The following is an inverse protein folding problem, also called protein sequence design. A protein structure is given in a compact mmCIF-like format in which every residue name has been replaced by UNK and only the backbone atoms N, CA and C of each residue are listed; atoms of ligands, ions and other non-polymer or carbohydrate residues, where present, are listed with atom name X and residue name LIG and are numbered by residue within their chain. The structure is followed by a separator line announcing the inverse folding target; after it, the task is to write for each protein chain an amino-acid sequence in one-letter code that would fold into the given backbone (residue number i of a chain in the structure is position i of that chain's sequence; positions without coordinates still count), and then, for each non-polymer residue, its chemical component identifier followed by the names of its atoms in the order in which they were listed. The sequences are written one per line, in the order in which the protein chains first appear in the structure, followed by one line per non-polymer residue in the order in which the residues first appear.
data_IF_756415103844
#
_entry.id   IF_756415103844
#
_cell.length_a   1.000
_cell.length_b   1.000
_cell.length_c   1.000
_cell.angle_alpha   90.00
_cell.angle_beta   90.00
_cell.angle_gamma   90.00
#
_symmetry.space_group_name_H-M   'P 1'
#
loop_
_entity.id
_entity.type
_entity.pdbx_description
1 polymer ?
#
# COMPACT_ATOMS: atom_id res chain seq x y z
N UNK A 1 22.14 22.55 -14.74
CA UNK A 1 21.98 21.54 -14.17
C UNK A 1 22.16 20.11 -14.25
N UNK A 2 21.53 19.36 -15.60
CA UNK A 2 21.44 18.26 -16.32
C UNK A 2 22.63 18.32 -16.61
N UNK A 3 23.67 19.48 -17.38
CA UNK A 3 24.77 19.23 -17.58
C UNK A 3 25.94 19.21 -15.90
N UNK A 4 26.08 19.93 -15.41
CA UNK A 4 26.48 19.55 -13.90
C UNK A 4 26.53 18.32 -13.53
N UNK A 5 25.15 17.97 -13.76
CA UNK A 5 24.51 16.57 -12.97
C UNK A 5 26.06 15.63 -13.70
N UNK A 6 25.66 15.37 -14.85
CA UNK A 6 26.32 13.86 -16.09
C UNK A 6 27.96 14.42 -16.01
N UNK A 7 27.98 15.75 -15.57
CA UNK A 7 29.69 15.65 -15.78
C UNK A 7 30.25 15.43 -14.21
N UNK A 8 29.36 15.67 -13.26
CA UNK A 8 29.75 15.72 -11.72
C UNK A 8 29.81 14.14 -11.40
N UNK A 9 28.62 13.41 -12.08
CA UNK A 9 28.35 12.16 -11.65
C UNK A 9 28.69 11.16 -13.07
N UNK A 10 29.89 10.98 -13.37
CA UNK A 10 29.55 10.49 -15.19
C UNK A 10 29.19 9.09 -14.82
N UNK A 11 28.88 8.07 -13.96
CA UNK A 11 28.14 7.50 -13.72
C UNK A 11 26.95 6.70 -13.86
N UNK A 12 26.32 8.12 -13.70
CA UNK A 12 24.82 7.89 -14.03
C UNK A 12 24.55 7.86 -15.55
N UNK A 13 23.65 5.96 -15.51
CA UNK A 13 23.26 5.42 -16.59
C UNK A 13 21.91 5.96 -17.51
N UNK A 14 21.46 6.25 -16.35
CA UNK A 14 19.80 6.19 -17.25
C UNK A 14 19.32 8.13 -16.07
N UNK A 15 18.59 8.52 -16.66
CA UNK A 15 17.45 9.39 -15.90
C UNK A 15 16.63 9.27 -16.13
N UNK A 16 15.30 9.13 -14.69
CA UNK A 16 13.87 8.55 -14.29
C UNK A 16 13.11 10.01 -14.17
N UNK A 17 12.21 10.40 -14.68
CA UNK A 17 11.74 12.03 -14.77
C UNK A 17 10.17 11.38 -14.67
N UNK A 18 9.76 12.03 -13.55
CA UNK A 18 8.30 11.93 -13.61
C UNK A 18 7.86 13.48 -13.17
N UNK A 19 6.68 13.49 -14.36
CA UNK A 19 5.72 14.89 -14.49
C UNK A 19 5.09 15.15 -13.13
N UNK A 20 5.84 15.90 -12.05
CA UNK A 20 4.60 15.96 -10.75
C UNK A 20 3.19 16.70 -11.30
N UNK A 21 2.30 16.62 -10.88
CA UNK A 21 0.57 17.39 -11.59
C UNK A 21 1.05 18.73 -12.46
N UNK A 22 0.79 18.21 -13.52
CA UNK A 22 1.22 19.57 -14.60
C UNK A 22 -0.04 20.14 -14.67
N UNK A 23 -0.80 19.36 -14.35
CA UNK A 23 -2.92 20.26 -14.02
C UNK A 23 -2.95 20.77 -13.04
N UNK A 24 -1.73 21.12 -11.68
CA UNK A 24 -1.79 21.52 -10.85
C UNK A 24 -1.29 22.82 -10.47
N UNK A 25 -0.68 22.94 -11.76
CA UNK A 25 -0.11 24.84 -11.91
C UNK A 25 -0.88 25.59 -12.90
N UNK A 26 -1.95 26.50 -12.31
CA UNK A 26 -2.82 27.47 -13.06
C UNK A 26 -1.61 28.44 -13.79
N UNK A 27 -1.61 27.93 -15.04
CA UNK A 27 -0.99 28.72 -16.10
C UNK A 27 -2.01 29.56 -16.59
N UNK A 28 -1.65 31.23 -17.03
CA UNK A 28 -2.06 32.12 -17.40
C UNK A 28 -3.12 31.45 -18.38
N UNK A 29 -4.49 31.81 -18.50
CA UNK A 29 -5.58 31.49 -19.14
C UNK A 29 -5.32 31.77 -20.20
N UNK A 30 -3.98 32.07 -21.07
CA UNK A 30 -3.78 32.61 -22.17
C UNK A 30 -2.38 32.15 -23.08
N UNK A 31 -1.94 31.30 -22.67
CA UNK A 31 -1.36 30.16 -23.40
C UNK A 31 -1.88 29.39 -24.67
N UNK A 32 -1.69 29.06 -26.13
CA UNK A 32 -2.18 28.43 -26.86
C UNK A 32 -1.92 27.05 -27.01
N UNK A 33 -0.96 27.15 -26.12
CA UNK A 33 0.07 25.50 -26.11
C UNK A 33 -0.67 24.98 -25.04
N UNK A 34 -1.26 23.39 -25.40
CA UNK A 34 -2.19 22.81 -24.22
C UNK A 34 -0.55 22.16 -23.34
N UNK A 35 -1.56 21.75 -22.13
CA UNK A 35 -0.91 20.60 -21.34
C UNK A 35 0.29 19.47 -21.73
N UNK A 36 0.17 18.89 -22.84
CA UNK A 36 0.19 17.95 -23.21
C UNK A 36 1.38 18.70 -24.46
N UNK A 37 1.42 19.33 -24.95
CA UNK A 37 2.41 19.71 -25.54
C UNK A 37 3.51 20.65 -24.56
N UNK A 38 2.86 21.32 -23.83
CA UNK A 38 4.07 21.90 -22.82
C UNK A 38 5.10 20.42 -22.20
N UNK A 39 4.05 19.31 -21.64
CA UNK A 39 4.45 18.27 -21.34
C UNK A 39 6.02 17.36 -22.28
N UNK A 40 5.29 17.39 -23.46
CA UNK A 40 6.57 17.10 -24.26
C UNK A 40 7.51 17.88 -24.76
N UNK A 41 7.73 19.01 -24.70
CA UNK A 41 8.84 20.02 -24.84
C UNK A 41 9.21 19.86 -23.53
N UNK A 42 9.12 19.81 -22.05
CA UNK A 42 9.91 19.47 -21.43
C UNK A 42 10.66 18.13 -21.45
N UNK A 43 9.65 17.29 -21.72
CA UNK A 43 10.44 16.02 -22.08
C UNK A 43 11.48 15.60 -23.24
N UNK A 44 11.75 16.76 -24.13
CA UNK A 44 12.29 16.58 -25.34
C UNK A 44 13.10 17.56 -24.64
N UNK A 45 13.39 18.43 -24.29
CA UNK A 45 14.50 19.11 -23.52
C UNK A 45 15.48 18.30 -22.46
N UNK A 46 14.88 17.26 -21.90
CA UNK A 46 15.72 16.53 -21.08
C UNK A 46 16.50 15.66 -21.74
N UNK A 47 15.34 15.16 -23.19
CA UNK A 47 15.90 13.67 -23.35
C UNK A 47 17.38 14.05 -24.17
N UNK A 48 17.27 15.44 -25.30
CA UNK A 48 18.26 16.25 -25.87
C UNK A 48 19.36 16.09 -24.35
N UNK A 49 19.54 16.52 -23.41
CA UNK A 49 20.88 16.92 -22.35
C UNK A 49 21.58 15.01 -22.12
N UNK A 50 20.03 14.41 -22.07
CA UNK A 50 20.38 12.39 -22.02
C UNK A 50 21.39 12.22 -23.20
N UNK A 51 20.73 12.52 -23.96
CA UNK A 51 21.30 12.00 -25.64
C UNK A 51 22.78 12.41 -25.76
N UNK A 52 22.78 14.03 -25.68
CA UNK A 52 24.53 14.23 -25.59
C UNK A 52 25.57 13.87 -25.31
N UNK A 53 24.98 13.53 -23.82
CA UNK A 53 25.80 12.74 -22.48
C UNK A 53 26.16 11.03 -22.35
N UNK A 54 25.10 10.65 -23.34
CA UNK A 54 24.58 9.26 -23.70
C UNK A 54 23.90 8.87 -22.88
N UNK A 55 23.03 9.04 -21.81
CA UNK A 55 22.58 8.43 -20.97
C UNK A 55 21.12 8.38 -21.59
N UNK A 56 20.42 6.73 -20.81
CA UNK A 56 19.24 6.62 -20.94
C UNK A 56 18.34 7.99 -20.36
N UNK A 57 16.97 7.87 -20.93
CA UNK A 57 16.62 8.90 -20.68
C UNK A 57 14.56 8.26 -20.48
N UNK A 58 14.55 7.91 -19.29
CA UNK A 58 12.99 6.91 -18.49
C UNK A 58 11.71 7.91 -18.42
N UNK A 59 10.48 7.98 -18.99
CA UNK A 59 9.38 8.46 -18.54
C UNK A 59 8.88 7.98 -17.53
N UNK A 60 8.45 8.20 -16.20
CA UNK A 60 7.66 7.47 -15.42
C UNK A 60 6.38 8.24 -16.11
N UNK A 61 5.46 7.80 -15.55
CA UNK A 61 3.95 7.91 -16.26
C UNK A 61 3.37 8.57 -15.23
N UNK A 62 2.45 9.91 -15.43
CA UNK A 62 2.14 10.75 -14.83
C UNK A 62 0.23 10.57 -14.89
N UNK A 63 -0.87 11.10 -13.89
CA UNK A 63 -2.40 11.37 -14.24
C UNK A 63 -2.90 10.06 -13.32
N UNK A 64 -3.46 10.51 -12.65
CA UNK A 64 -4.55 10.09 -11.62
C UNK A 64 -6.06 9.54 -12.44
N UNK A 65 -6.40 10.87 -13.30
CA UNK A 65 -8.10 10.89 -14.06
C UNK A 65 -7.70 10.63 -15.61
N UNK A 66 -8.14 9.66 -16.04
CA UNK A 66 -8.45 9.92 -17.61
C UNK A 66 -8.00 10.73 -18.29
N UNK A 67 -7.85 12.42 -18.31
CA UNK A 67 -7.79 13.37 -18.64
C UNK A 67 -6.56 13.34 -19.16
N UNK A 68 -5.73 13.26 -17.37
CA UNK A 68 -4.48 13.64 -17.45
C UNK A 68 -3.92 12.26 -18.06
N UNK A 69 -3.84 10.59 -17.99
CA UNK A 69 -3.68 10.04 -19.05
C UNK A 69 -3.99 10.25 -20.10
N UNK A 70 -4.64 10.99 -21.06
CA UNK A 70 -4.94 11.20 -22.54
C UNK A 70 -3.77 12.62 -22.35
N UNK A 71 -3.78 13.18 -21.76
CA UNK A 71 -2.79 14.60 -21.64
C UNK A 71 -1.27 13.74 -21.79
N UNK A 72 -0.34 12.82 -21.02
CA UNK A 72 0.19 11.95 -20.90
C UNK A 72 0.96 11.44 -22.30
N UNK A 73 -0.33 10.40 -22.90
CA UNK A 73 -0.36 10.04 -24.13
C UNK A 73 0.49 10.67 -25.32
N UNK A 74 -0.64 11.59 -24.93
CA UNK A 74 -0.60 12.72 -26.47
C UNK A 74 1.09 13.09 -26.38
N UNK A 75 1.51 13.73 -24.98
CA UNK A 75 2.74 14.21 -24.99
C UNK A 75 3.88 13.40 -25.10
N UNK A 76 3.98 11.83 -25.06
CA UNK A 76 5.00 11.00 -25.52
C UNK A 76 5.26 10.09 -26.58
N UNK A 77 3.74 10.22 -27.11
CA UNK A 77 3.59 9.43 -28.42
C UNK A 77 4.42 10.12 -29.64
N UNK A 78 4.61 11.48 -29.96
CA UNK A 78 5.62 11.82 -31.00
C UNK A 78 7.20 11.87 -30.55
N UNK A 79 7.54 11.74 -29.19
CA UNK A 79 8.84 11.33 -29.08
C UNK A 79 9.73 10.43 -29.30
N UNK A 80 11.21 9.81 -29.53
CA UNK A 80 12.12 8.75 -29.90
C UNK A 80 11.76 7.89 -29.47
N UNK A 81 11.69 6.80 -30.02
CA UNK A 81 11.27 5.52 -29.96
C UNK A 81 12.12 4.78 -28.54
N UNK A 82 13.11 5.37 -28.83
CA UNK A 82 14.27 5.22 -27.89
C UNK A 82 14.25 5.12 -26.48
N UNK A 83 12.76 6.41 -26.01
CA UNK A 83 12.99 7.02 -24.82
C UNK A 83 11.92 5.68 -24.22
N UNK A 84 12.67 5.28 -23.37
CA UNK A 84 11.59 4.27 -22.17
C UNK A 84 10.46 5.14 -21.13
N UNK A 85 9.37 4.02 -21.25
CA UNK A 85 8.27 4.64 -20.51
C UNK A 85 8.08 3.62 -19.15
N UNK A 86 8.17 4.02 -18.27
CA UNK A 86 7.98 3.42 -16.92
C UNK A 86 6.23 3.38 -16.61
N UNK A 87 5.48 2.28 -16.26
CA UNK A 87 4.52 2.78 -16.15
C UNK A 87 4.32 1.78 -14.64
N UNK A 88 3.64 2.12 -13.82
CA UNK A 88 2.58 1.21 -12.44
C UNK A 88 2.06 0.60 -12.97
N UNK A 89 2.79 -0.91 -12.50
CA UNK A 89 1.77 -1.99 -12.78
C UNK A 89 0.08 -2.21 -12.49
N UNK A 90 -0.39 -0.89 -12.19
CA UNK A 90 -1.36 -0.49 -11.49
C UNK A 90 -1.96 0.65 -11.95
N UNK A 91 -3.06 0.91 -11.98
CA UNK A 91 -4.15 2.03 -11.65
C UNK A 91 -3.78 3.24 -10.90
N UNK A 92 -3.49 4.25 -10.98
CA UNK A 92 -2.93 4.76 -9.64
C UNK A 92 -2.36 4.93 -8.76
N UNK A 93 -2.56 4.19 -7.69
CA UNK A 93 -1.51 4.16 -6.44
C UNK A 93 -1.34 2.87 -5.99
N UNK A 94 -0.75 2.30 -5.31
CA UNK A 94 -0.47 0.70 -5.09
C UNK A 94 -1.33 0.25 -3.77
N UNK A 95 -2.37 1.11 -3.71
CA UNK A 95 -3.66 0.99 -2.66
C UNK A 95 -4.62 -0.68 -2.79
N UNK A 96 -4.57 -1.12 -3.81
CA UNK A 96 -5.20 -2.84 -4.00
C UNK A 96 -4.36 -3.48 -4.28
N UNK A 97 -4.21 -4.64 -3.64
CA UNK A 97 -3.43 -5.89 -3.88
C UNK A 97 -3.48 -6.29 -5.11
N UNK A 98 -4.69 -7.07 -5.67
CA UNK A 98 -5.37 -7.20 -6.59
C UNK A 98 -5.49 -6.76 -7.71
N UNK A 99 -5.27 -5.38 -7.51
CA UNK A 99 -6.05 -4.22 -8.66
C UNK A 99 -5.23 -4.85 -10.44
N UNK A 100 -6.34 -4.29 -11.10
CA UNK A 100 -6.08 -4.53 -12.31
C UNK A 100 -4.48 -3.87 -12.95
N UNK A 101 -4.64 -5.01 -14.06
CA UNK A 101 -2.88 -3.90 -14.71
C UNK A 101 -3.41 -3.04 -15.31
N UNK A 102 -2.50 -2.07 -15.27
CA UNK A 102 -2.71 -0.60 -15.29
C UNK A 102 -3.36 -0.55 -17.07
N UNK A 103 -4.33 0.00 -17.75
CA UNK A 103 -4.72 -0.15 -18.96
C UNK A 103 -4.13 0.86 -19.68
N UNK A 104 -3.07 1.90 -19.46
CA UNK A 104 -2.26 2.72 -20.07
C UNK A 104 -1.19 1.93 -20.77
N UNK A 105 -1.12 0.20 -20.09
CA UNK A 105 0.04 -0.12 -21.32
C UNK A 105 -0.11 -0.64 -22.64
N UNK A 106 -1.59 -0.60 -22.82
CA UNK A 106 -1.84 -1.26 -24.20
C UNK A 106 -2.45 -0.21 -24.98
N UNK A 107 -1.74 1.55 -24.59
CA UNK A 107 -2.13 2.78 -25.65
C UNK A 107 -0.86 3.12 -25.87
N UNK A 108 0.52 2.45 -25.12
CA UNK A 108 2.14 2.81 -25.34
C UNK A 108 2.71 2.44 -26.88
N UNK A 109 1.47 2.04 -27.67
CA UNK A 109 2.14 1.37 -28.87
C UNK A 109 3.34 1.78 -29.58
N UNK A 110 4.26 0.58 -29.45
CA UNK A 110 5.76 0.61 -29.85
C UNK A 110 7.02 1.02 -29.11
N UNK A 111 6.37 1.71 -28.02
CA UNK A 111 7.16 2.36 -27.56
C UNK A 111 8.21 0.98 -26.44
N UNK A 112 9.14 1.60 -25.67
CA UNK A 112 9.42 0.64 -24.69
C UNK A 112 9.18 0.80 -23.28
N UNK A 113 8.75 0.01 -22.61
CA UNK A 113 8.16 -0.38 -21.82
C UNK A 113 8.91 -0.79 -20.51
N UNK A 114 9.21 0.03 -19.77
CA UNK A 114 9.21 -0.83 -17.62
C UNK A 114 8.43 -0.74 -17.10
N UNK A 115 7.98 -1.52 -16.17
CA UNK A 115 6.78 -1.93 -15.42
C UNK A 115 7.27 -1.60 -13.76
N UNK A 116 6.66 -0.43 -13.14
CA UNK A 116 6.73 -0.22 -11.98
C UNK A 116 6.11 -1.40 -10.91
N UNK A 117 6.27 -1.50 -9.82
CA UNK A 117 5.69 -2.54 -8.43
C UNK A 117 6.33 -1.94 -7.54
N UNK A 118 5.10 -1.57 -6.47
CA UNK A 118 5.56 -1.36 -4.99
C UNK A 118 5.98 -2.93 -4.23
N UNK A 119 7.05 -2.86 -3.76
CA UNK A 119 7.63 -3.89 -2.91
C UNK A 119 7.46 -3.63 -1.48
N UNK A 120 7.38 -2.71 -0.97
CA UNK A 120 7.41 -1.97 0.64
C UNK A 120 6.54 -1.93 0.94
N UNK A 121 5.04 -1.83 0.55
CA UNK A 121 3.74 -1.88 0.90
C UNK A 121 3.89 -0.41 1.40
N UNK A 122 3.91 0.91 0.81
CA UNK A 122 3.35 2.08 1.19
C UNK A 122 2.09 2.09 1.92
N UNK A 123 1.12 1.09 0.88
CA UNK A 123 -0.82 1.87 1.42
C UNK A 123 -0.93 0.77 2.23
N UNK A 124 0.10 -0.30 2.38
CA UNK A 124 0.22 -1.64 3.63
C UNK A 124 0.78 -1.87 4.82
N UNK A 125 0.68 -0.40 5.55
CA UNK A 125 1.46 -0.22 6.77
C UNK A 125 2.69 -0.26 6.83
N UNK A 126 3.49 0.10 5.50
CA UNK A 126 4.77 0.70 5.81
C UNK A 126 5.93 -0.35 6.86
N UNK A 127 5.90 -1.40 6.37
CA UNK A 127 6.60 -2.28 7.03
C UNK A 127 6.36 -3.04 8.72
N UNK A 128 5.17 -1.71 9.24
CA UNK A 128 4.69 -1.99 10.53
C UNK A 128 3.68 -3.53 10.64
N UNK A 129 3.17 -3.19 9.49
CA UNK A 129 2.49 -4.41 9.58
C UNK A 129 3.55 -5.43 8.42
N UNK A 130 3.26 -6.84 8.64
CA UNK A 130 4.42 -7.77 8.17
C UNK A 130 4.21 -8.41 6.99
N UNK A 131 3.83 -7.55 5.80
CA UNK A 131 3.65 -8.06 4.40
C UNK A 131 4.31 -8.33 3.61
N UNK A 132 4.41 -9.23 3.39
CA UNK A 132 4.82 -10.81 2.74
C UNK A 132 4.35 -11.29 1.81
N UNK A 133 4.32 -11.24 0.09
CA UNK A 133 3.65 -11.72 -0.58
C UNK A 133 4.45 -12.12 -1.97
N UNK A 134 5.03 -13.57 -2.02
CA UNK A 134 6.15 -13.80 -2.99
C UNK A 134 5.23 -14.38 -4.06
N UNK A 135 4.41 -15.17 -3.73
CA UNK A 135 2.85 -15.60 -4.46
C UNK A 135 2.26 -14.43 -5.10
N UNK A 136 2.03 -13.38 -4.95
CA UNK A 136 1.32 -12.64 -5.63
C UNK A 136 3.12 -11.61 -6.63
N UNK A 137 3.90 -11.51 -6.41
CA UNK A 137 4.84 -11.20 -7.20
C UNK A 137 5.18 -11.91 -8.50
N UNK A 138 5.15 -13.65 -8.38
CA UNK A 138 5.17 -14.29 -9.35
C UNK A 138 4.21 -14.09 -10.02
N UNK A 139 2.40 -14.10 -9.99
CA UNK A 139 1.64 -13.66 -10.63
C UNK A 139 1.57 -12.40 -11.66
N UNK A 140 2.35 -11.32 -10.52
CA UNK A 140 2.36 -10.29 -11.33
C UNK A 140 3.49 -10.03 -12.44
N UNK A 141 4.63 -10.46 -12.09
CA UNK A 141 5.56 -10.82 -13.14
C UNK A 141 4.94 -11.83 -14.00
N UNK A 142 4.52 -12.86 -14.16
CA UNK A 142 3.57 -13.51 -15.49
C UNK A 142 2.70 -12.75 -15.94
N UNK A 143 1.85 -12.09 -15.42
CA UNK A 143 0.90 -11.73 -15.91
C UNK A 143 1.63 -9.97 -17.00
N UNK A 144 2.73 -9.78 -16.59
CA UNK A 144 3.72 -9.02 -17.54
C UNK A 144 4.28 -9.53 -18.66
N UNK A 145 4.21 -11.04 -18.82
CA UNK A 145 4.72 -11.60 -19.86
C UNK A 145 4.66 -11.27 -21.16
N UNK A 146 2.85 -10.95 -21.38
CA UNK A 146 2.27 -10.63 -22.67
C UNK A 146 2.66 -9.40 -23.08
N UNK A 147 2.76 -8.44 -22.03
CA UNK A 147 2.99 -7.46 -22.57
C UNK A 147 4.40 -7.18 -23.03
N UNK A 148 5.58 -7.66 -22.87
CA UNK A 148 6.63 -8.00 -23.72
C UNK A 148 7.22 -6.25 -23.19
N UNK A 149 7.25 -6.04 -21.77
CA UNK A 149 7.61 -5.01 -21.34
C UNK A 149 9.56 -5.69 -21.01
N UNK A 150 10.22 -4.74 -21.65
CA UNK A 150 11.65 -4.29 -21.58
C UNK A 150 12.53 -4.93 -20.28
N UNK A 151 11.36 -4.32 -18.98
CA UNK A 151 12.02 -4.34 -17.54
C UNK A 151 10.96 -4.20 -16.98
N UNK A 152 11.12 -4.40 -15.29
CA UNK A 152 10.46 -4.03 -14.23
C UNK A 152 11.42 -3.33 -13.12
N UNK A 153 10.96 -2.56 -12.18
CA UNK A 153 11.43 -1.51 -11.13
C UNK A 153 10.74 -2.05 -9.90
N UNK A 154 11.38 -2.19 -8.74
CA UNK A 154 10.61 -2.67 -7.72
C UNK A 154 10.74 -1.27 -6.83
N UNK A 155 10.02 -0.79 -6.51
CA UNK A 155 9.82 0.36 -5.21
C UNK A 155 10.44 -0.18 -3.73
N UNK A 156 11.14 0.59 -3.55
CA UNK A 156 11.62 -0.30 -1.84
C UNK A 156 11.76 0.95 -1.52
N UNK A 157 11.67 1.15 0.06
CA UNK A 157 12.03 2.18 1.09
C UNK A 157 13.04 1.38 2.11
N UNK A 158 13.80 2.44 2.25
CA UNK A 158 15.14 2.52 2.94
C UNK A 158 15.50 3.60 4.03
N UNK A 159 14.57 4.75 3.86
CA UNK A 159 15.03 5.38 4.92
C UNK A 159 13.97 5.96 5.97
N UNK A 160 14.52 6.64 6.50
CA UNK A 160 13.61 6.74 8.18
C UNK A 160 12.87 7.82 7.54
N UNK A 161 11.14 7.72 8.01
CA UNK A 161 10.72 8.73 8.05
C UNK A 161 10.99 10.04 9.43
N UNK A 162 10.61 11.36 9.24
CA UNK A 162 11.41 12.20 10.36
C UNK A 162 10.36 12.09 11.40
N UNK A 163 8.77 10.83 11.18
CA UNK A 163 8.16 10.60 12.40
C UNK A 163 8.67 9.46 13.02
N UNK A 164 10.14 9.04 13.37
CA UNK A 164 10.87 7.94 13.95
C UNK A 164 10.34 6.53 13.67
N UNK A 165 9.95 6.58 12.57
CA UNK A 165 9.32 4.73 12.63
C UNK A 165 10.80 4.51 11.49
N UNK A 166 11.59 3.20 11.92
CA UNK A 166 12.75 2.77 11.23
C UNK A 166 11.83 1.62 10.14
N UNK A 167 11.09 2.20 9.36
CA UNK A 167 10.44 1.54 8.23
C UNK A 167 11.16 1.09 7.01
N UNK A 168 12.69 0.51 7.22
CA UNK A 168 13.39 0.02 5.84
C UNK A 168 12.80 -1.60 5.83
N UNK A 169 12.27 -1.46 4.30
CA UNK A 169 11.74 -2.87 3.78
C UNK A 169 12.70 -4.26 4.47
N UNK A 170 14.30 -3.85 4.70
CA UNK A 170 15.13 -4.48 4.94
C UNK A 170 14.75 -5.25 6.70
N UNK A 171 14.46 -4.54 7.10
CA UNK A 171 14.13 -5.01 8.55
C UNK A 171 13.00 -5.87 8.89
N UNK A 172 12.27 -5.98 7.84
CA UNK A 172 11.17 -6.98 7.59
C UNK A 172 10.85 -8.13 7.15
N UNK A 173 9.28 -8.73 7.01
CA UNK A 173 8.91 -10.09 6.22
C UNK A 173 9.11 -9.39 4.75
N UNK A 174 8.65 -7.73 4.14
CA UNK A 174 9.28 -7.64 3.07
C UNK A 174 10.21 -8.07 2.53
N UNK A 175 11.22 -8.52 2.58
CA UNK A 175 12.36 -8.50 2.15
C UNK A 175 11.95 -10.21 1.47
N UNK A 176 11.12 -10.86 1.58
CA UNK A 176 10.18 -11.92 0.88
C UNK A 176 10.14 -11.76 -0.72
N UNK A 177 9.00 -10.19 -0.75
CA UNK A 177 9.05 -9.69 -1.88
C UNK A 177 10.10 -9.46 -2.74
N UNK A 178 11.06 -9.01 -2.23
CA UNK A 178 12.50 -8.20 -3.15
C UNK A 178 13.57 -9.57 -3.64
N UNK A 179 13.14 -11.35 -2.78
CA UNK A 179 13.84 -12.12 -3.50
C UNK A 179 12.88 -12.57 -4.23
N UNK A 180 11.92 -12.50 -4.19
CA UNK A 180 11.09 -13.52 -5.64
C UNK A 180 11.12 -11.96 -6.67
N UNK A 181 10.82 -11.00 -5.99
CA UNK A 181 11.22 -9.64 -7.12
C UNK A 181 11.84 -10.25 -8.31
N UNK A 182 13.14 -10.48 -7.80
CA UNK A 182 14.69 -10.30 -8.21
C UNK A 182 14.82 -11.85 -9.09
N UNK A 183 14.23 -13.05 -8.37
CA UNK A 183 14.06 -14.39 -8.71
C UNK A 183 13.03 -14.85 -9.99
N UNK A 184 11.93 -13.92 -10.04
CA UNK A 184 11.17 -14.01 -11.14
C UNK A 184 11.47 -13.47 -12.38
N UNK A 185 12.03 -12.33 -11.50
CA UNK A 185 12.54 -11.68 -12.80
C UNK A 185 13.85 -12.04 -13.81
N UNK A 186 14.25 -12.99 -12.73
CA UNK A 186 15.94 -13.57 -13.60
C UNK A 186 15.38 -14.15 -15.10
N UNK A 187 13.73 -15.17 -15.02
CA UNK A 187 13.74 -16.04 -14.97
C UNK A 187 11.94 -16.24 -15.41
N UNK A 188 11.56 -15.22 -16.25
CA UNK A 188 10.21 -14.95 -16.26
C UNK A 188 9.23 -15.76 -16.54
N UNK A 189 9.41 -16.63 -17.28
CA UNK A 189 8.96 -17.93 -18.59
C UNK A 189 9.58 -19.08 -18.29
N UNK A 190 10.83 -18.91 -17.76
CA UNK A 190 11.29 -20.54 -17.14
C UNK A 190 10.82 -20.57 -15.52
N UNK A 191 9.34 -21.78 -15.20
CA UNK A 191 9.32 -22.81 -13.89
C UNK A 191 10.95 -23.09 -13.98
N UNK A 192 11.65 -22.77 -12.76
CA UNK A 192 12.67 -22.93 -12.48
C UNK A 192 13.24 -24.87 -13.14
N UNK A 193 14.34 -24.83 -14.03
CA UNK A 193 14.45 -25.83 -14.64
C UNK A 193 15.48 -26.77 -13.54
N UNK A 194 14.52 -27.63 -12.59
CA UNK A 194 15.46 -28.74 -12.12
C UNK A 194 15.46 -29.73 -12.68
N UNK A 195 15.91 -30.27 -13.54
CA UNK A 195 16.52 -31.45 -14.31
C UNK A 195 15.48 -31.65 -15.39
N UNK A 196 15.29 -30.80 -16.33
CA UNK A 196 14.91 -30.86 -17.68
C UNK A 196 13.12 -30.98 -17.74
N UNK A 197 12.47 -31.04 -16.25
CA UNK A 197 11.17 -31.32 -16.16
C UNK A 197 10.52 -29.78 -15.94
N UNK A 198 9.48 -29.56 -16.77
CA UNK A 198 8.19 -28.86 -16.47
C UNK A 198 8.08 -29.06 -14.79
N UNK A 199 8.34 -28.03 -13.98
CA UNK A 199 7.02 -28.15 -12.49
C UNK A 199 5.68 -28.15 -12.77
N UNK A 200 5.18 -28.91 -12.43
CA UNK A 200 3.42 -29.15 -13.21
C UNK A 200 2.50 -28.02 -12.19
N UNK A 201 3.39 -28.11 -11.36
CA UNK A 201 1.92 -26.76 -10.23
C UNK A 201 2.50 -25.32 -9.55
N UNK A 202 1.63 -24.38 -10.04
CA UNK A 202 1.59 -23.13 -9.37
C UNK A 202 2.20 -22.75 -7.84
N UNK A 203 1.63 -23.81 -6.78
CA UNK A 203 1.93 -24.14 -5.55
C UNK A 203 3.05 -24.45 -5.21
N UNK A 204 3.82 -25.39 -6.01
CA UNK A 204 5.39 -26.08 -6.09
C UNK A 204 5.76 -25.08 -6.05
N UNK A 205 5.77 -23.85 -6.91
CA UNK A 205 7.11 -22.47 -7.20
C UNK A 205 6.84 -21.23 -6.13
N UNK A 206 5.25 -21.35 -5.52
CA UNK A 206 5.40 -20.04 -4.61
C UNK A 206 6.07 -20.85 -3.30
N UNK A 207 5.44 -22.31 -2.58
CA UNK A 207 6.09 -22.78 -1.88
C UNK A 207 7.67 -22.47 -1.97
N UNK A 208 8.33 -22.63 -3.06
CA UNK A 208 9.77 -23.12 -3.90
C UNK A 208 10.23 -21.85 -2.94
N UNK A 209 10.02 -20.23 -3.72
CA UNK A 209 10.20 -18.67 -3.35
C UNK A 209 10.30 -18.79 -1.30
N UNK A 210 9.65 -19.20 -1.25
CA UNK A 210 9.07 -18.90 0.81
C UNK A 210 10.47 -19.95 1.58
N UNK A 211 10.40 -20.77 1.13
CA UNK A 211 11.59 -22.19 1.56
C UNK A 211 13.10 -21.62 1.15
N UNK A 212 12.95 -21.14 0.11
CA UNK A 212 14.51 -20.29 -0.28
C UNK A 212 14.88 -18.90 0.64
N UNK A 213 13.97 -18.25 0.57
CA UNK A 213 14.18 -17.11 0.94
C UNK A 213 14.32 -17.55 2.31
N UNK A 214 13.69 -18.01 3.47
CA UNK A 214 13.54 -18.26 4.58
C UNK A 214 14.81 -19.36 5.42
N UNK A 215 15.72 -19.74 4.26
CA UNK A 215 16.47 -20.47 4.35
C UNK A 215 17.71 -19.52 5.32
N UNK A 216 17.69 -18.71 4.89
CA UNK A 216 18.70 -17.51 5.73
C UNK A 216 18.09 -17.55 7.36
N UNK A 217 16.72 -17.68 7.76
CA UNK A 217 16.73 -17.71 9.74
C UNK A 217 16.68 -19.40 9.97
N UNK A 218 16.64 -20.52 8.96
CA UNK A 218 16.87 -21.58 9.28
C UNK A 218 18.17 -22.35 10.46
N UNK A 219 17.72 -22.95 11.23
CA UNK A 219 19.05 -23.32 12.09
C UNK A 219 20.41 -23.94 11.34
N UNK A 220 21.50 -24.15 11.91
CA UNK A 220 23.22 -24.06 11.25
C UNK A 220 23.09 -25.48 10.20
N UNK A 221 22.01 -25.86 10.14
CA UNK A 221 21.47 -26.73 8.95
C UNK A 221 20.75 -26.55 7.74
N UNK A 222 20.37 -25.37 7.44
CA UNK A 222 19.48 -24.85 6.89
C UNK A 222 17.83 -25.44 6.75
N UNK A 223 17.44 -26.19 7.49
CA UNK A 223 16.19 -26.36 7.57
C UNK A 223 15.21 -25.50 8.25
N UNK A 224 14.51 -25.15 7.46
CA UNK A 224 13.40 -24.42 7.13
C UNK A 224 12.24 -24.95 7.74
N UNK A 225 11.43 -24.38 8.90
CA UNK A 225 9.90 -24.67 9.33
C UNK A 225 9.36 -24.70 8.73
N UNK A 226 8.09 -25.77 8.09
CA UNK A 226 6.74 -25.02 7.33
C UNK A 226 6.03 -24.09 7.95
N UNK A 227 6.61 -24.44 9.25
CA UNK A 227 5.38 -23.72 10.31
C UNK A 227 5.75 -21.80 10.25
N UNK A 228 7.07 -21.59 9.49
CA UNK A 228 7.53 -20.59 9.79
C UNK A 228 6.82 -19.85 8.57
N UNK A 229 6.91 -20.70 7.24
CA UNK A 229 5.97 -20.33 6.04
C UNK A 229 4.76 -20.12 6.18
N UNK A 230 3.88 -21.17 7.00
CA UNK A 230 2.37 -21.06 7.41
C UNK A 230 1.81 -19.58 7.78
N UNK A 231 3.08 -18.92 8.80
CA UNK A 231 2.76 -17.66 9.40
C UNK A 231 2.88 -16.61 8.68
N UNK A 232 3.80 -16.32 8.03
CA UNK A 232 4.03 -15.96 6.36
C UNK A 232 3.41 -15.97 5.26
N UNK A 233 2.58 -16.62 5.09
CA UNK A 233 1.71 -16.56 3.90
C UNK A 233 0.38 -16.17 4.18
N UNK A 234 -0.06 -16.05 5.36
CA UNK A 234 -1.63 -15.51 6.04
C UNK A 234 -0.95 -13.68 5.98
N UNK A 235 0.31 -13.23 6.15
CA UNK A 235 0.19 -11.76 6.37
C UNK A 235 -0.62 -10.87 5.00
N UNK A 236 -0.82 -11.25 4.38
CA UNK A 236 -1.29 -10.08 3.03
C UNK A 236 -3.15 -9.77 3.60
N UNK A 237 -3.65 -11.50 4.41
CA UNK A 237 -5.07 -10.99 5.31
C UNK A 237 -4.82 -10.41 6.21
N UNK A 238 -3.95 -10.62 6.88
CA UNK A 238 -3.94 -9.89 8.29
C UNK A 238 -4.02 -8.34 8.22
N UNK A 239 -3.21 -7.94 6.96
CA UNK A 239 -2.89 -6.58 6.11
C UNK A 239 -4.87 -6.11 5.42
N UNK A 240 -4.78 -6.87 4.50
CA UNK A 240 -6.47 -6.67 4.39
C UNK A 240 -7.39 -6.89 5.21
N UNK A 241 -7.61 -7.68 5.84
CA UNK A 241 -8.68 -7.30 7.27
C UNK A 241 -8.23 -6.64 8.19
N UNK A 242 -7.45 -5.96 8.24
CA UNK A 242 -6.76 -4.60 9.00
C UNK A 242 -7.61 -3.28 8.69
N UNK A 243 -6.98 -3.10 7.13
CA UNK A 243 -6.67 -2.03 6.80
C UNK A 243 -8.17 -1.86 5.61
N UNK A 244 -9.01 -2.33 5.50
CA UNK A 244 -10.16 -2.42 4.42
C UNK A 244 -11.40 -2.45 5.27
N UNK A 245 -12.48 -1.79 4.39
CA UNK A 245 -13.90 -1.48 5.32
C UNK A 245 -14.45 -2.40 4.22
N UNK A 246 -14.86 -3.56 4.63
CA UNK A 246 -16.02 -4.28 3.73
C UNK A 246 -15.73 -4.59 2.34
N UNK A 247 -14.34 -4.51 2.00
CA UNK A 247 -13.75 -4.67 0.30
C UNK A 247 -13.17 -3.38 0.31
N UNK A 248 -13.64 -2.32 0.75
CA UNK A 248 -13.60 -0.56 0.48
C UNK A 248 -12.10 -0.38 0.79
N UNK A 249 -11.64 0.43 -0.11
CA UNK A 249 -10.38 0.95 0.41
C UNK A 249 -9.82 1.90 0.21
N UNK A 250 -9.11 3.39 1.36
CA UNK A 250 -9.00 4.43 1.20
C UNK A 250 -7.47 4.90 0.84
N UNK A 251 -7.05 5.89 0.56
CA UNK A 251 -5.38 6.22 -0.08
C UNK A 251 -4.09 6.30 1.16
N UNK A 252 -5.30 7.10 2.44
CA UNK A 252 -4.53 7.19 3.29
C UNK A 252 -4.41 6.96 4.81
N UNK A 253 -4.09 5.00 4.24
CA UNK A 253 -4.41 4.27 5.49
C UNK A 253 -2.85 3.50 5.50
N UNK A 254 -1.68 3.90 4.89
CA UNK A 254 -0.66 3.84 5.62
C UNK A 254 -0.22 4.37 6.88
N UNK A 255 -1.14 4.51 7.82
CA UNK A 255 -0.97 4.90 9.25
C UNK A 255 -2.42 4.74 9.39
N UNK A 256 -2.49 4.95 11.44
CA UNK A 256 -3.67 4.97 12.01
C UNK A 256 -4.30 6.26 10.90
N UNK A 257 -5.23 6.86 10.63
CA UNK A 257 -6.42 8.39 10.43
C UNK A 257 -6.28 9.17 11.35
N UNK A 258 -6.10 10.30 10.88
CA UNK A 258 -6.45 11.75 11.62
C UNK A 258 -7.77 12.19 11.48
N UNK A 259 -8.31 13.07 12.25
CA UNK A 259 -9.46 13.41 11.90
C UNK A 259 -10.03 14.21 10.26
N UNK A 260 -8.96 14.36 9.31
CA UNK A 260 -9.21 15.26 8.23
C UNK A 260 -9.21 13.79 7.45
N UNK A 261 -8.25 12.66 7.79
CA UNK A 261 -8.69 11.53 6.87
C UNK A 261 -9.79 10.92 7.27
N UNK A 262 -10.46 10.61 8.06
CA UNK A 262 -11.23 10.52 8.87
C UNK A 262 -13.14 10.50 8.58
N UNK A 263 -12.98 11.93 8.42
CA UNK A 263 -13.97 12.71 7.29
C UNK A 263 -14.15 12.58 6.01
N UNK A 264 -12.68 12.99 5.46
CA UNK A 264 -12.72 12.86 4.33
C UNK A 264 -13.01 11.34 3.29
N UNK A 265 -13.05 10.40 3.96
CA UNK A 265 -12.41 9.18 3.26
C UNK A 265 -13.03 8.04 4.36
N UNK A 266 -12.72 8.13 5.34
CA UNK A 266 -13.58 6.96 6.30
C UNK A 266 -14.98 6.87 6.50
N UNK A 267 -15.45 8.18 6.85
CA UNK A 267 -16.74 8.04 7.72
C UNK A 267 -17.54 8.28 6.31
N UNK A 268 -17.49 8.49 4.88
CA UNK A 268 -18.38 8.29 4.03
C UNK A 268 -18.31 6.90 3.53
N UNK A 269 -16.68 6.24 3.38
CA UNK A 269 -17.25 4.95 3.43
C UNK A 269 -17.25 4.11 4.36
N UNK A 270 -17.42 4.16 5.20
CA UNK A 270 -18.28 3.01 6.44
C UNK A 270 -19.69 4.07 6.35
N UNK A 271 -20.03 5.16 6.27
CA UNK A 271 -21.88 5.01 5.77
C UNK A 271 -22.44 4.52 4.17
N UNK A 272 -21.45 4.64 3.32
CA UNK A 272 -22.07 3.96 2.00
C UNK A 272 -21.64 2.50 2.89
N UNK A 273 -20.94 2.09 3.31
CA UNK A 273 -20.89 0.49 3.43
C UNK A 273 -21.63 0.08 4.18
N UNK A 274 -21.90 0.19 5.63
CA UNK A 274 -23.17 0.41 6.47
C UNK A 274 -24.75 0.28 6.00
N UNK A 275 -24.73 0.68 5.16
CA UNK A 275 -26.00 0.50 4.35
C UNK A 275 -25.89 -0.90 3.15
N UNK A 276 -25.05 -1.65 2.95
CA UNK A 276 -24.97 -2.50 2.05
C UNK A 276 -25.03 -3.86 3.08
N UNK A 277 -23.80 -3.80 4.44
CA UNK A 277 -23.43 -5.34 5.28
C UNK A 277 -23.40 -4.92 6.65
N UNK A 278 -23.56 -5.54 7.01
CA UNK A 278 -23.89 -5.70 8.46
C UNK A 278 -22.97 -5.02 9.33
N UNK A 279 -22.83 -3.88 10.61
CA UNK A 279 -21.45 -3.89 11.51
C UNK A 279 -20.86 -5.16 11.99
N UNK A 280 -21.77 -6.12 12.28
CA UNK A 280 -20.73 -7.51 12.92
C UNK A 280 -19.95 -8.07 11.51
N UNK A 281 -20.15 -7.58 10.29
CA UNK A 281 -19.40 -7.93 9.16
C UNK A 281 -18.23 -7.25 9.22
N UNK A 282 -18.14 -5.76 9.38
CA UNK A 282 -17.31 -4.66 9.41
C UNK A 282 -15.96 -5.03 10.67
N UNK A 283 -16.51 -5.56 11.70
CA UNK A 283 -16.46 -5.84 13.14
C UNK A 283 -15.31 -7.25 12.59
N UNK A 284 -15.81 -8.22 12.39
CA UNK A 284 -15.39 -9.72 12.03
C UNK A 284 -14.06 -9.54 11.01
N UNK A 285 -13.84 -8.46 9.92
CA UNK A 285 -12.92 -8.68 9.36
C UNK A 285 -11.77 -8.22 10.24
N UNK A 286 -12.17 -7.17 11.16
CA UNK A 286 -10.66 -7.01 11.93
C UNK A 286 -10.60 -8.37 13.42
N UNK A 287 -11.43 -8.66 13.81
CA UNK A 287 -11.34 -9.48 14.63
C UNK A 287 -10.71 -11.03 13.87
N UNK A 288 -10.81 -10.81 12.59
CA UNK A 288 -10.17 -11.96 11.89
C UNK A 288 -8.96 -11.62 11.66
N UNK A 289 -8.78 -10.67 11.74
CA UNK A 289 -7.07 -10.33 11.35
C UNK A 289 -6.60 -10.58 12.54
N UNK A 290 -6.93 -9.69 13.99
CA UNK A 290 -6.32 -10.47 14.48
C UNK A 290 -5.63 -12.07 15.49
N UNK A 291 -6.90 -12.49 14.85
CA UNK A 291 -6.89 -14.06 14.93
C UNK A 291 -6.07 -15.01 13.84
N UNK A 292 -6.09 -14.22 12.74
CA UNK A 292 -4.71 -14.68 11.71
C UNK A 292 -3.17 -14.37 12.85
N UNK A 293 -3.47 -12.85 13.10
CA UNK A 293 -1.97 -12.99 13.45
C UNK A 293 -1.67 -13.85 14.83
N UNK A 294 -2.78 -14.26 15.70
CA UNK A 294 -2.60 -14.90 16.77
C UNK A 294 -2.26 -16.25 16.38
N UNK A 295 -2.62 -17.11 15.68
CA UNK A 295 -2.46 -18.76 14.57
C UNK A 295 -0.89 -18.30 14.09
N UNK A 296 -0.52 -17.00 13.69
CA UNK A 296 0.45 -16.64 12.84
C UNK A 296 2.09 -16.77 14.01
N UNK A 297 1.25 -16.39 15.29
CA UNK A 297 2.00 -16.08 16.65
C UNK A 297 2.33 -17.87 17.31
N UNK A 298 1.72 -18.58 17.42
CA UNK A 298 1.56 -20.25 17.21
C UNK A 298 2.41 -21.26 16.33
N UNK A 299 2.49 -20.84 14.94
CA UNK A 299 3.00 -21.34 14.15
C UNK A 299 4.77 -20.68 14.32
N UNK A 300 4.53 -19.47 14.43
CA UNK A 300 6.21 -19.15 14.60
C UNK A 300 6.96 -19.69 16.11
N UNK A 301 5.62 -20.12 17.15
CA UNK A 301 6.39 -20.53 18.74
C UNK A 301 6.99 -22.14 17.96
N UNK A 302 6.24 -22.86 17.14
CA UNK A 302 6.39 -24.19 16.79
C UNK A 302 7.69 -24.05 16.21
N UNK A 303 7.66 -23.41 15.05
CA UNK A 303 9.02 -22.87 14.43
C UNK A 303 10.04 -22.33 14.97
N UNK A 304 10.23 -21.74 16.22
CA UNK A 304 11.39 -21.89 16.79
C UNK A 304 12.41 -22.54 17.30
N UNK A 305 12.04 -23.15 17.48
CA UNK A 305 13.31 -24.32 18.22
C UNK A 305 14.15 -24.53 16.70
N UNK A 306 14.24 -24.49 15.54
CA UNK A 306 14.61 -24.72 14.03
C UNK A 306 14.95 -23.00 13.39
N UNK A 307 14.97 -21.57 14.15
CA UNK A 307 15.02 -20.74 13.74
C UNK A 307 16.32 -20.01 14.73
N UNK A 308 16.93 -19.25 13.68
CA UNK A 308 17.57 -17.90 14.77
C UNK A 308 16.35 -17.51 16.10
N UNK A 309 17.22 -17.70 16.54
CA UNK A 309 16.45 -16.74 17.76
C UNK A 309 16.24 -15.18 17.84
N UNK A 310 17.07 -14.12 17.17
CA UNK A 310 16.81 -12.90 16.61
C UNK A 310 15.63 -12.65 15.80
N UNK A 311 15.31 -13.69 14.48
CA UNK A 311 14.55 -13.53 13.65
C UNK A 311 13.00 -14.20 14.03
N UNK A 312 13.32 -15.04 15.57
CA UNK A 312 12.08 -15.63 16.07
C UNK A 312 11.32 -13.87 16.86
N UNK A 313 12.51 -13.31 17.55
CA UNK A 313 11.95 -12.05 18.17
C UNK A 313 11.40 -10.94 17.33
N UNK A 314 12.32 -10.84 15.78
CA UNK A 314 11.69 -10.15 14.59
C UNK A 314 10.17 -10.82 14.52
N UNK A 315 9.88 -11.31 14.22
CA UNK A 315 8.96 -11.81 13.55
C UNK A 315 7.30 -11.79 14.56
N UNK A 316 7.69 -12.28 15.85
CA UNK A 316 6.87 -11.93 16.93
C UNK A 316 6.53 -10.92 17.16
N UNK A 317 7.06 -9.19 17.19
CA UNK A 317 7.38 -8.35 17.27
C UNK A 317 6.29 -7.55 16.39
N UNK A 318 6.25 -8.37 14.97
CA UNK A 318 5.92 -8.24 13.50
C UNK A 318 4.08 -8.49 14.03
N UNK A 319 3.61 -9.56 14.15
CA UNK A 319 2.24 -10.45 14.50
C UNK A 319 1.72 -9.52 15.74
N UNK A 320 2.81 -9.01 16.72
CA UNK A 320 1.88 -8.36 17.95
C UNK A 320 1.93 -6.83 17.60
N UNK A 321 2.86 -6.48 16.57
CA UNK A 321 2.38 -4.94 15.98
C UNK A 321 0.79 -5.29 15.15
N UNK A 322 0.94 -6.15 14.76
CA UNK A 322 -0.26 -6.56 13.34
C UNK A 322 -1.45 -6.42 14.63
N UNK A 323 -1.81 -7.29 15.79
CA UNK A 323 -2.41 -7.11 16.62
C UNK A 323 -2.86 -6.16 17.15
N UNK A 324 -2.35 -5.24 17.50
CA UNK A 324 -2.80 -4.07 18.36
C UNK A 324 -2.91 -2.57 17.20
N UNK A 325 -2.34 -2.97 16.33
CA UNK A 325 -2.82 -1.85 15.02
C UNK A 325 -4.53 -2.47 14.48
N UNK A 326 -4.61 -3.43 14.23
CA UNK A 326 -5.86 -4.11 13.67
C UNK A 326 -7.15 -4.26 15.31
N UNK A 327 -6.50 -3.66 16.81
CA UNK A 327 -7.90 -3.74 17.48
C UNK A 327 -7.94 -2.06 17.12
N UNK A 328 -6.98 -1.18 17.20
CA UNK A 328 -7.06 0.11 16.60
C UNK A 328 -8.02 0.50 15.77
N UNK A 329 -7.76 -0.30 14.45
CA UNK A 329 -8.73 -0.50 13.43
C UNK A 329 -10.18 -0.95 13.68
N UNK A 330 -10.14 -2.02 14.46
CA UNK A 330 -11.81 -2.19 14.94
C UNK A 330 -12.40 -1.12 15.94
N UNK A 331 -11.60 -0.77 16.73
CA UNK A 331 -12.12 0.53 17.59
C UNK A 331 -12.80 1.93 16.61
N UNK A 332 -11.89 2.00 15.33
CA UNK A 332 -12.16 2.73 14.83
C UNK A 332 -13.70 2.54 14.13
N UNK A 333 -14.00 1.28 13.87
CA UNK A 333 -14.90 0.93 13.23
C UNK A 333 -16.30 1.20 14.03
N UNK A 334 -15.30 1.16 15.28
CA UNK A 334 -16.61 0.86 15.80
C UNK A 334 -17.07 2.41 16.64
N UNK A 335 -16.32 3.54 16.70
CA UNK A 335 -16.21 4.84 16.70
C UNK A 335 -17.34 5.65 15.49
N UNK A 336 -17.11 4.83 14.47
CA UNK A 336 -17.98 5.38 13.38
C UNK A 336 -19.56 4.34 13.77
N UNK A 337 -19.42 3.33 14.49
CA UNK A 337 -20.78 3.19 14.60
C UNK A 337 -21.60 3.76 15.62
N UNK A 338 -20.20 4.34 16.75
CA UNK A 338 -20.98 5.07 17.60
C UNK A 338 -21.38 6.46 17.40
N UNK A 339 -21.10 7.14 16.12
CA UNK A 339 -21.45 8.54 15.46
C UNK A 339 -23.14 8.01 15.25
N UNK A 340 -23.20 6.68 15.02
CA UNK A 340 -24.92 6.37 14.42
C UNK A 340 -25.87 6.25 15.43
N UNK A 341 -25.03 5.72 16.65
CA UNK A 341 -25.69 5.44 17.71
C UNK A 341 -25.10 5.76 18.97
N UNK A 342 -25.59 6.98 19.46
CA UNK A 342 -25.01 7.74 20.34
C UNK A 342 -25.12 6.67 21.80
N UNK A 343 -26.30 6.14 21.73
CA UNK A 343 -26.17 5.00 23.28
C UNK A 343 -25.03 4.07 23.64
N UNK A 344 -24.09 3.87 22.25
CA UNK A 344 -22.95 2.52 22.73
C UNK A 344 -21.56 3.94 22.63
N UNK A 345 -21.63 4.78 22.27
CA UNK A 345 -20.81 5.95 22.05
C UNK A 345 -19.77 6.41 23.25
N UNK A 346 -20.62 6.01 24.71
CA UNK A 346 -19.20 6.46 25.69
C UNK A 346 -18.69 5.04 26.05
N UNK A 347 -19.43 4.19 25.99
CA UNK A 347 -18.32 2.82 26.33
C UNK A 347 -17.24 2.70 25.48
N UNK A 348 -18.27 3.17 23.81
CA UNK A 348 -16.80 3.05 22.94
C UNK A 348 -15.29 4.01 23.04
N UNK A 349 -15.87 5.42 23.20
CA UNK A 349 -14.58 6.11 23.81
C UNK A 349 -13.81 5.91 24.60
N UNK A 350 -14.32 5.44 25.42
CA UNK A 350 -13.71 4.73 26.64
C UNK A 350 -12.75 3.70 26.49
N UNK A 351 -13.42 2.84 25.31
CA UNK A 351 -12.43 1.53 25.59
C UNK A 351 -11.40 1.73 24.28
N UNK A 352 -11.48 2.76 23.70
CA UNK A 352 -10.54 3.20 22.41
C UNK A 352 -9.78 3.78 23.33
N UNK A 353 -10.08 5.02 23.92
CA UNK A 353 -8.62 5.62 24.92
C UNK A 353 -8.08 4.50 26.33
N UNK A 354 -9.03 3.20 26.44
CA UNK A 354 -7.89 2.44 27.41
C UNK A 354 -7.38 1.75 26.34
N UNK A 355 -7.39 1.58 24.59
CA UNK A 355 -6.51 0.67 24.02
C UNK A 355 -5.33 1.61 23.72
N UNK A 356 -5.68 2.91 23.59
CA UNK A 356 -4.94 3.82 23.43
C UNK A 356 -3.41 3.72 24.57
N UNK A 357 -4.09 3.76 25.26
CA UNK A 357 -3.06 4.28 26.32
C UNK A 357 -2.36 2.48 26.71
N UNK A 358 -2.82 1.34 26.73
CA UNK A 358 -2.16 0.12 26.34
C UNK A 358 -1.03 0.17 25.43
N UNK A 359 -1.64 0.89 24.02
CA UNK A 359 -0.24 0.63 23.15
C UNK A 359 0.42 1.49 23.19
N UNK A 360 0.08 2.99 23.68
CA UNK A 360 1.52 3.82 23.73
C UNK A 360 2.30 3.01 25.28
N UNK A 361 2.00 2.28 26.02
CA UNK A 361 3.01 2.07 27.50
C UNK A 361 3.96 0.77 26.42
N UNK A 362 3.26 0.24 25.83
CA UNK A 362 4.11 -1.13 25.10
C UNK A 362 4.64 -0.62 23.62
N UNK A 363 4.50 0.16 22.92
CA UNK A 363 4.97 0.49 22.32
C UNK A 363 5.20 2.07 21.63
N UNK A 364 5.36 3.09 22.87
CA UNK A 364 5.38 4.22 22.60
C UNK A 364 4.75 5.37 21.91
N UNK A 365 4.43 6.67 21.97
CA UNK A 365 3.73 7.17 21.54
C UNK A 365 3.80 7.49 20.10
N UNK A 366 5.04 7.09 19.36
CA UNK A 366 5.08 7.55 17.71
C UNK A 366 4.70 6.45 17.02
N UNK A 367 4.35 5.11 17.73
CA UNK A 367 3.93 3.59 16.74
C UNK A 367 2.98 4.22 15.95
N UNK A 368 3.44 3.10 14.95
CA UNK A 368 2.58 3.45 13.60
C UNK A 368 1.80 5.04 13.38
N UNK A 369 2.11 5.71 12.75
CA UNK A 369 2.51 7.17 12.56
C UNK A 369 1.40 8.25 13.95
N UNK A 370 1.90 7.58 15.13
CA UNK A 370 0.86 8.32 16.43
C UNK A 370 -0.17 7.66 16.44
N UNK A 371 -0.30 6.80 16.57
CA UNK A 371 -1.64 5.84 16.31
C UNK A 371 -2.48 5.84 17.78
N UNK A 372 -1.78 5.67 18.91
CA UNK A 372 -2.16 6.19 20.32
C UNK A 372 -2.75 7.53 20.51
N UNK A 373 -2.09 8.38 19.92
CA UNK A 373 -2.60 9.32 20.21
C UNK A 373 -3.76 9.90 19.24
N UNK A 374 -3.88 9.29 17.79
CA UNK A 374 -4.77 9.84 16.50
C UNK A 374 -5.82 9.31 16.89
N UNK A 375 -5.90 8.03 17.91
CA UNK A 375 -7.16 7.15 18.82
C UNK A 375 -7.71 7.81 19.43
N UNK A 376 -7.08 8.77 20.11
CA UNK A 376 -7.63 9.74 21.42
C UNK A 376 -8.37 10.81 20.66
N UNK A 377 -7.80 11.62 19.87
CA UNK A 377 -8.10 12.57 18.99
C UNK A 377 -9.32 12.09 17.70
N UNK A 378 -9.41 11.10 17.92
CA UNK A 378 -10.59 10.69 17.13
C UNK A 378 -11.89 10.45 18.15
N UNK A 379 -11.15 9.74 19.09
CA UNK A 379 -12.56 9.39 20.09
C UNK A 379 -13.50 10.72 20.87
N UNK A 380 -12.00 11.66 20.93
CA UNK A 380 -12.80 13.13 21.32
C UNK A 380 -13.92 14.13 20.64
N UNK A 381 -13.29 13.63 19.07
CA UNK A 381 -13.79 14.11 17.67
C UNK A 381 -15.43 13.82 17.61
N UNK A 382 -15.00 12.32 17.88
CA UNK A 382 -16.61 11.50 17.74
C UNK A 382 -17.85 11.97 18.81
N UNK A 383 -17.42 12.19 20.15
CA UNK A 383 -17.40 12.36 21.29
C UNK A 383 -18.68 13.90 21.39
N UNK A 384 -17.82 14.48 20.60
CA UNK A 384 -17.90 16.03 20.85
C UNK A 384 -19.18 16.74 19.73
N UNK A 385 -18.72 15.81 18.58
CA UNK A 385 -19.50 16.14 17.19
C UNK A 385 -20.85 15.05 17.20
N UNK A 386 -21.05 14.12 18.25
CA UNK A 386 -22.07 13.29 18.35
C UNK A 386 -23.08 14.40 19.63
N UNK A 387 -22.87 15.01 20.98
CA UNK A 387 -22.94 16.04 21.51
C UNK A 387 -23.73 17.09 21.15
N UNK A 388 -22.92 17.97 19.95
CA UNK A 388 -23.31 18.85 19.39
C UNK A 388 -24.82 19.03 18.50
N UNK A 389 -24.94 17.61 17.60
CA UNK A 389 -26.15 17.12 17.28
C UNK A 389 -27.18 17.30 18.11
N UNK A 390 -26.81 16.30 19.32
CA UNK A 390 -28.11 16.79 20.11
C UNK A 390 -28.60 17.85 20.39
N UNK A 391 -28.30 18.57 20.73
CA UNK A 391 -28.09 19.86 21.40
C UNK A 391 -29.12 20.82 20.07
N UNK A 392 -28.57 20.72 18.98
CA UNK A 392 -29.13 21.23 17.69
C UNK A 392 -30.51 20.58 17.64
N UNK A 393 -30.99 19.50 17.91
CA UNK A 393 -31.85 18.48 17.77
C UNK A 393 -32.93 19.25 18.57
N UNK A 394 -32.50 19.38 20.17
CA UNK A 394 -33.41 19.70 20.90
C UNK A 394 -34.15 21.36 20.99
N UNK A 395 -33.40 22.09 20.13
CA UNK A 395 -33.52 23.38 19.85
C UNK A 395 -34.44 23.69 18.58
N UNK A 396 -34.66 22.76 17.64
CA UNK A 396 -35.54 22.58 16.73
C UNK A 396 -37.10 22.99 17.22
N UNK A 397 -37.66 24.09 16.46
CA UNK A 397 -39.03 23.65 16.56
C UNK A 397 -39.50 22.45 16.50
N UNK A 398 -40.89 22.61 17.26
CA UNK A 398 -41.41 21.17 17.47
C UNK A 398 -42.56 21.31 15.59
N UNK A 399 -42.18 20.20 14.95
CA UNK A 399 -42.92 20.10 13.47
C UNK A 399 -44.36 20.59 13.75
N UNK A 400 -44.91 21.59 12.95
CA UNK A 400 -46.01 21.49 12.52
C UNK A 400 -46.50 20.51 12.42
N UNK A 401 -47.92 20.23 13.11
CA UNK A 401 -48.69 18.73 12.74
C UNK A 401 -49.31 19.05 11.88
N UNK A 402 -49.28 17.88 10.65
CA UNK A 402 -49.88 18.49 9.16
C UNK A 402 -51.75 18.40 9.72
N UNK A 403 -52.18 19.06 9.12
CA UNK A 403 -53.77 19.06 9.29
C UNK A 403 -54.71 18.01 9.20
N UNK A 404 -54.92 17.20 10.02
CA UNK A 404 -55.80 16.07 9.80
C UNK A 404 -57.43 16.82 9.75
N UNK A 405 -57.27 16.55 8.17
CA UNK A 405 -58.70 16.90 7.23
C UNK A 405 -58.94 16.08 7.02
N UNK A 406 -60.40 16.19 7.28
CA UNK A 406 -61.78 15.13 7.06
C UNK A 406 -61.57 13.98 5.67
#
# INVERSE_FOLDING_TARGET
MLEDLFTGVPEIDALVVTAGGTTAYPTRDQSSVTPGERLRAVYQCVYEACRRHRKQFIIRETGDTPSECDTFLYAIGPLPPEIQIMVKNVQKDWCHLTAPVNPTLQRLGGKTILLETDLYGEHWGRSALPLARPGYVFELVRSWLPLKAAGAVGRIMVQEEADGVETSIFSSPGTANLHAFGKVLAAPGTTFQQAGTWLPEFDELDRGLWYEWAAQFGNRRGKVSPCLVSALETTPLVCLYTLYLAGAYFQDRSFFPGIETFEKSIWPTFARKSKQIDLDVLLWEKDEAMRIAERSLEDLQRAAPTMDPQAVEVFTQFFDHAKDIAAAFRSLVELCAGRVKPETLRTTCRDANDLATRIEILRGPEFYGRLPERLRELSAYVQDQTAEHREHADDAPPAEQEPTGP
#
